data_IF_815118362485
#
_entry.id   IF_815118362485
#
_cell.length_a   1.000
_cell.length_b   1.000
_cell.length_c   1.000
_cell.angle_alpha   90.00
_cell.angle_beta   90.00
_cell.angle_gamma   90.00
#
_symmetry.space_group_name_H-M   'P 1'
#
loop_
_entity.id
_entity.type
_entity.pdbx_description
1 polymer ?
#
# COMPACT_ATOMS: atom_id res chain seq x y z
N UNK A 1 5.97 -8.04 15.53
CA UNK A 1 6.54 -8.90 14.66
C UNK A 1 6.38 -8.25 13.45
N UNK A 2 5.17 -7.92 12.78
CA UNK A 2 5.09 -6.98 11.45
C UNK A 2 5.44 -5.25 11.10
N UNK A 3 5.56 -4.76 12.48
CA UNK A 3 6.25 -3.53 12.93
C UNK A 3 7.30 -3.15 11.31
N UNK A 4 8.48 -4.08 11.36
CA UNK A 4 8.99 -3.35 10.69
C UNK A 4 9.10 -4.06 9.10
N UNK A 5 8.56 -4.78 9.00
CA UNK A 5 8.06 -5.00 7.70
C UNK A 5 7.32 -3.89 7.06
N UNK A 6 5.89 -3.96 7.85
CA UNK A 6 5.22 -2.65 6.91
C UNK A 6 5.75 -1.19 7.19
N UNK A 7 7.00 -0.82 8.01
CA UNK A 7 7.73 0.33 8.04
C UNK A 7 8.68 0.38 6.94
N UNK A 8 9.23 -0.88 6.15
CA UNK A 8 9.56 -0.89 4.76
C UNK A 8 8.83 -0.51 3.77
N UNK A 9 7.13 -1.42 3.52
CA UNK A 9 6.27 -1.48 2.81
C UNK A 9 6.10 0.26 2.70
N UNK A 10 5.83 1.07 4.00
CA UNK A 10 4.99 1.94 3.75
C UNK A 10 6.43 2.82 2.94
N UNK A 11 8.02 2.90 3.43
CA UNK A 11 8.52 3.30 2.71
C UNK A 11 9.24 3.19 1.73
N UNK A 12 8.96 2.07 0.92
CA UNK A 12 9.33 1.82 -0.15
C UNK A 12 8.03 2.55 -1.49
N UNK A 13 6.65 2.49 -0.85
CA UNK A 13 5.52 3.21 -1.48
C UNK A 13 5.89 4.56 -1.59
N UNK A 14 6.16 5.64 -0.47
CA UNK A 14 6.68 6.90 -0.25
C UNK A 14 7.56 7.50 -1.05
N UNK A 15 8.73 6.69 -1.24
CA UNK A 15 9.69 7.38 -2.12
C UNK A 15 9.27 6.74 -3.33
N UNK A 16 8.52 5.96 -4.02
CA UNK A 16 7.92 6.18 -5.37
C UNK A 16 8.18 7.42 -6.21
N UNK A 17 8.87 6.99 -7.13
CA UNK A 17 9.11 8.83 -8.06
C UNK A 17 7.71 8.90 -8.75
N UNK A 18 6.88 7.86 -9.07
CA UNK A 18 6.05 8.14 -9.90
C UNK A 18 4.58 8.09 -8.78
N UNK A 19 4.37 8.70 -7.75
CA UNK A 19 3.53 9.16 -6.96
C UNK A 19 4.12 10.40 -6.30
N UNK A 20 3.64 11.44 -6.61
CA UNK A 20 3.70 13.14 -6.16
C UNK A 20 2.72 12.61 -4.52
N UNK A 21 3.55 13.37 -3.90
CA UNK A 21 3.64 13.63 -2.19
C UNK A 21 2.45 12.22 -1.65
N UNK A 22 3.09 11.60 -1.98
CA UNK A 22 2.50 10.04 -1.50
C UNK A 22 3.32 10.09 0.11
N UNK A 23 1.92 9.77 0.54
CA UNK A 23 1.84 9.48 1.90
C UNK A 23 0.90 7.88 2.26
N UNK A 24 1.41 7.07 2.98
CA UNK A 24 1.02 5.95 3.46
C UNK A 24 1.11 6.01 4.90
N UNK A 25 -0.39 5.41 5.21
CA UNK A 25 -0.52 5.01 6.82
C UNK A 25 -1.08 3.68 7.00
N UNK A 26 -0.52 2.83 7.99
CA UNK A 26 -1.00 1.42 8.34
C UNK A 26 -1.74 1.36 9.51
N UNK A 27 -2.58 0.22 9.55
CA UNK A 27 -3.43 0.06 10.39
C UNK A 27 -3.97 -1.48 10.37
N UNK A 28 -3.58 -2.36 11.78
CA UNK A 28 -3.44 -3.12 11.82
C UNK A 28 -5.46 -3.57 12.38
N UNK A 29 -6.19 -4.40 11.08
CA UNK A 29 -7.21 -4.49 11.57
C UNK A 29 -8.03 -5.95 12.05
N UNK A 30 -8.42 -6.30 13.28
CA UNK A 30 -8.10 -7.89 13.17
C UNK A 30 -9.96 -8.41 13.57
N UNK A 31 -10.33 -7.47 13.23
CA UNK A 31 -12.06 -8.17 13.19
C UNK A 31 -12.40 -8.34 11.20
N UNK A 32 -11.09 -7.84 10.48
CA UNK A 32 -11.57 -8.60 9.52
C UNK A 32 -9.99 -8.98 8.65
N UNK A 33 -8.99 -9.44 9.66
CA UNK A 33 -7.82 -10.32 9.95
C UNK A 33 -7.16 -9.80 8.53
N UNK A 34 -6.63 -8.44 8.57
CA UNK A 34 -6.08 -7.47 7.32
C UNK A 34 -5.55 -6.56 8.33
N UNK A 35 -4.38 -5.89 7.22
CA UNK A 35 -3.55 -4.82 7.45
C UNK A 35 -4.50 -3.85 6.40
N UNK A 36 -4.48 -2.65 6.44
CA UNK A 36 -4.96 -1.31 5.65
C UNK A 36 -4.29 -0.48 5.59
N UNK A 37 -3.72 -0.31 4.21
CA UNK A 37 -2.97 0.93 3.92
C UNK A 37 -3.49 1.82 3.10
N UNK A 38 -3.76 3.20 3.58
CA UNK A 38 -3.95 4.08 3.06
C UNK A 38 -3.61 5.07 2.62
N UNK A 39 -3.28 5.02 0.83
CA UNK A 39 -2.11 5.35 0.55
C UNK A 39 -2.71 6.79 -0.13
N UNK A 40 -2.46 7.94 -0.13
CA UNK A 40 -2.71 9.26 -0.27
C UNK A 40 -1.63 9.65 -1.46
N UNK A 41 -1.99 9.57 -2.29
CA UNK A 41 -0.76 10.48 -3.79
C UNK A 41 -1.50 11.30 -4.60
N UNK A 42 -0.94 11.97 -5.40
CA UNK A 42 -1.38 13.06 -6.44
C UNK A 42 -2.68 13.45 -6.18
N UNK A 43 -3.19 13.50 -4.67
CA UNK A 43 -4.18 14.11 -4.16
C UNK A 43 -5.31 13.63 -3.90
N UNK A 44 -5.36 12.02 -4.01
CA UNK A 44 -6.44 11.18 -4.25
C UNK A 44 -5.72 10.44 -3.06
N UNK A 45 -6.99 9.32 -2.49
CA UNK A 45 -6.69 8.07 -1.64
C UNK A 45 -7.43 6.93 -1.71
N UNK A 46 -6.70 5.87 -1.65
CA UNK A 46 -6.40 4.48 -2.46
C UNK A 46 -6.50 4.14 -1.48
N UNK A 47 -7.40 2.69 -0.74
CA UNK A 47 -6.95 1.95 0.59
C UNK A 47 -7.06 0.89 -0.02
N UNK A 48 -5.97 0.18 0.49
CA UNK A 48 -5.49 -1.20 0.18
C UNK A 48 -5.63 -2.21 1.33
N UNK A 49 -6.05 -3.01 0.96
CA UNK A 49 -6.33 -4.57 2.41
C UNK A 49 -5.63 -5.93 1.87
N UNK A 50 -4.77 -5.76 2.66
CA UNK A 50 -3.81 -6.78 2.63
C UNK A 50 -4.34 -8.12 4.29
N UNK A 51 -4.75 -8.91 3.44
CA UNK A 51 -5.33 -10.31 4.53
C UNK A 51 -4.20 -10.76 5.06
N UNK A 52 -3.90 -10.87 6.20
CA UNK A 52 -3.39 -11.38 7.16
C UNK A 52 -2.41 -13.23 6.44
N UNK A 53 -3.50 -13.53 5.92
CA UNK A 53 -2.96 -15.02 4.85
C UNK A 53 -2.05 -14.93 3.94
N UNK A 54 -2.32 -13.22 3.15
CA UNK A 54 -1.53 -12.91 1.96
C UNK A 54 0.50 -13.10 3.02
N UNK A 55 -0.01 -12.03 3.71
CA UNK A 55 1.26 -11.82 4.32
C UNK A 55 2.37 -13.05 5.00
N UNK A 56 1.71 -14.11 5.10
CA UNK A 56 1.79 -15.17 5.98
C UNK A 56 2.75 -16.18 4.98
N UNK A 57 2.10 -15.65 3.40
CA UNK A 57 2.99 -16.43 2.50
C UNK A 57 4.05 -15.86 1.94
N UNK A 58 4.75 -15.78 2.68
CA UNK A 58 6.52 -15.46 2.44
C UNK A 58 6.74 -14.27 1.34
N UNK A 59 5.53 -13.17 1.16
CA UNK A 59 5.73 -11.84 0.33
C UNK A 59 6.36 -11.28 0.79
N UNK A 60 7.71 -10.84 0.55
CA UNK A 60 8.68 -9.51 0.47
C UNK A 60 8.22 -8.37 0.92
N UNK A 61 8.81 -7.79 1.57
CA UNK A 61 8.35 -6.16 1.61
C UNK A 61 8.28 -5.03 -0.01
N UNK A 62 9.48 -5.94 -0.60
CA UNK A 62 9.30 -4.97 -1.80
C UNK A 62 8.26 -5.52 -2.65
N UNK A 63 7.70 -6.96 -2.76
CA UNK A 63 7.04 -7.77 -3.77
C UNK A 63 5.75 -6.87 -3.02
N UNK A 64 5.13 -6.88 -2.11
CA UNK A 64 4.23 -5.72 -1.73
C UNK A 64 3.91 -4.62 -1.70
N UNK A 65 4.98 -4.13 -1.59
CA UNK A 65 5.15 -2.92 -1.83
C UNK A 65 4.59 -2.32 -3.38
N UNK A 66 5.25 -2.94 -4.59
CA UNK A 66 5.02 -3.04 -5.96
C UNK A 66 3.82 -3.33 -6.01
N UNK A 67 3.40 -4.15 -5.58
CA UNK A 67 1.66 -4.76 -6.09
C UNK A 67 0.63 -3.08 -5.15
N UNK A 68 0.93 -2.88 -4.39
CA UNK A 68 0.37 -1.47 -3.85
C UNK A 68 0.34 -0.37 -4.96
N UNK A 69 1.78 -0.36 -5.18
CA UNK A 69 2.13 0.70 -5.90
C UNK A 69 1.96 0.78 -7.26
N UNK A 70 1.53 -0.75 -8.31
CA UNK A 70 0.77 -0.58 -9.05
C UNK A 70 -0.63 -0.93 -9.41
N UNK A 71 -1.10 -0.78 -8.00
CA UNK A 71 -2.72 -0.46 -8.26
C UNK A 71 -3.27 0.65 -8.05
N UNK A 72 -2.24 1.61 -7.08
CA UNK A 72 -2.19 2.62 -6.85
C UNK A 72 -2.53 3.77 -8.84
N UNK A 73 -1.53 2.97 -9.19
CA UNK A 73 -1.12 3.87 -10.48
C UNK A 73 -2.00 3.36 -11.48
N UNK A 74 -2.72 2.29 -11.15
CA UNK A 74 -3.70 2.12 -12.09
C UNK A 74 -5.23 3.11 -11.93
N UNK A 75 -5.21 2.66 -10.80
CA UNK A 75 -6.37 3.89 -10.12
C UNK A 75 -6.48 5.37 -10.46
N UNK A 76 -5.00 5.69 -10.38
CA UNK A 76 -5.32 7.04 -10.97
C UNK A 76 -5.21 7.27 -12.24
N UNK A 77 -4.81 6.53 -13.16
CA UNK A 77 -4.69 6.44 -14.25
C UNK A 77 -6.49 6.43 -14.97
N UNK A 78 -6.90 5.32 -14.44
CA UNK A 78 -8.62 5.70 -14.58
C UNK A 78 -9.07 6.74 -13.68
N UNK A 79 -9.15 7.30 -13.05
CA UNK A 79 -9.26 8.54 -12.88
C UNK A 79 -9.13 9.94 -13.61
N UNK A 80 -8.07 9.67 -14.29
CA UNK A 80 -7.34 10.98 -15.25
C UNK A 80 -8.00 10.80 -16.42
N UNK A 81 -8.53 9.34 -16.81
CA UNK A 81 -8.93 9.07 -17.84
C UNK A 81 -10.80 9.27 -18.34
N UNK A 82 -11.35 9.88 -17.44
CA UNK A 82 -12.56 10.66 -16.55
C UNK A 82 -13.02 11.83 -16.80
#
# INVERSE_FOLDING_TARGET
MYAQYLEVVKTLIEITPELNNCRVETYIEPSISSIIFYVNADGYKHIFKAPFGLLESKLTANALAEIIIDEVKEWRDKIKAI
#
